data_IF_938247835212
#
_entry.id   IF_938247835212
#
_cell.length_a   1.000
_cell.length_b   1.000
_cell.length_c   1.000
_cell.angle_alpha   90.00
_cell.angle_beta   90.00
_cell.angle_gamma   90.00
#
_symmetry.space_group_name_H-M   'P 1'
#
loop_
_entity.id
_entity.type
_entity.pdbx_description
1 polymer ?
#
# COMPACT_ATOMS: atom_id res chain seq x y z
N UNK A 1 -4.49 7.63 -0.34
CA UNK A 1 -3.47 8.81 -0.42
C UNK A 1 -3.29 9.03 -1.62
N UNK A 2 -2.88 10.03 -2.72
CA UNK A 2 -1.93 9.98 -4.04
C UNK A 2 -0.64 9.72 -3.58
N UNK A 3 -0.06 9.16 -4.37
CA UNK A 3 1.22 9.21 -4.71
C UNK A 3 1.83 10.80 -4.93
N UNK A 4 1.10 11.31 -5.44
CA UNK A 4 1.80 12.82 -6.26
C UNK A 4 2.03 13.41 -4.67
N UNK A 5 1.18 13.11 -3.71
CA UNK A 5 1.29 13.84 -2.26
C UNK A 5 2.36 13.51 -1.81
N UNK A 6 3.22 12.73 -2.50
CA UNK A 6 4.47 12.78 -1.82
C UNK A 6 5.93 12.94 -3.47
N UNK A 7 5.46 13.93 -4.06
CA UNK A 7 5.97 14.45 -5.35
C UNK A 7 6.72 13.23 -6.08
N UNK A 8 5.77 12.25 -6.56
CA UNK A 8 5.98 11.06 -7.88
C UNK A 8 4.84 11.59 -8.56
N UNK A 9 5.20 11.36 -9.59
CA UNK A 9 4.34 11.51 -10.71
C UNK A 9 3.73 10.77 -11.12
N UNK A 10 2.47 9.51 -10.15
CA UNK A 10 2.03 8.52 -10.64
C UNK A 10 0.76 9.08 -10.66
N UNK A 11 -0.21 7.95 -10.92
CA UNK A 11 -2.11 8.11 -10.83
C UNK A 11 -2.53 7.47 -9.94
N UNK A 12 -1.73 6.24 -8.86
CA UNK A 12 -2.06 5.23 -8.02
C UNK A 12 -2.47 6.22 -6.69
N UNK A 13 -2.94 5.19 -6.04
CA UNK A 13 -2.92 5.76 -4.41
C UNK A 13 -2.76 4.37 -3.60
N UNK A 14 -1.95 4.81 -2.28
CA UNK A 14 -1.39 4.18 -1.15
C UNK A 14 -2.97 4.39 0.04
N UNK A 15 -2.92 3.42 0.36
CA UNK A 15 -3.95 2.80 1.69
C UNK A 15 -3.53 2.77 2.70
N UNK A 16 -3.49 3.13 3.91
CA UNK A 16 -2.70 2.97 5.13
C UNK A 16 -3.80 3.15 6.35
N UNK A 17 -3.27 2.29 7.34
CA UNK A 17 -4.79 2.89 8.93
C UNK A 17 -3.48 3.50 9.51
N UNK A 18 -4.26 4.54 10.31
CA UNK A 18 -3.46 5.44 11.45
C UNK A 18 -3.04 4.91 13.04
N UNK A 19 -2.54 4.10 13.59
CA UNK A 19 -2.47 3.74 14.72
C UNK A 19 -1.89 4.91 15.66
N UNK A 20 -2.24 4.23 17.03
CA UNK A 20 -1.78 5.22 18.10
C UNK A 20 -2.15 5.30 19.50
N UNK A 21 -1.20 5.73 20.65
CA UNK A 21 -2.22 5.48 21.89
C UNK A 21 -3.06 6.74 22.42
N UNK A 22 -4.28 5.86 23.65
CA UNK A 22 -4.53 7.40 24.21
C UNK A 22 -4.37 6.88 25.67
N UNK A 23 -3.82 8.07 26.12
CA UNK A 23 -3.15 7.41 27.61
C UNK A 23 -3.99 8.05 29.25
N UNK A 24 -5.34 8.39 28.54
CA UNK A 24 -6.60 8.79 29.32
C UNK A 24 -7.35 8.82 28.76
N UNK A 25 -8.91 9.39 29.69
CA UNK A 25 -9.94 9.18 28.66
C UNK A 25 -10.28 10.48 28.28
N UNK A 26 -9.69 11.58 28.67
CA UNK A 26 -10.03 13.25 27.55
C UNK A 26 -9.10 12.39 26.19
N UNK A 27 -7.86 12.15 26.40
CA UNK A 27 -7.47 11.66 24.85
C UNK A 27 -8.29 11.26 23.85
N UNK A 28 -8.74 10.03 24.92
CA UNK A 28 -9.56 8.93 23.69
C UNK A 28 -11.02 9.82 23.37
N UNK A 29 -11.19 10.76 24.16
CA UNK A 29 -11.87 11.48 23.97
C UNK A 29 -11.73 12.46 22.58
N UNK A 30 -11.04 13.36 22.75
CA UNK A 30 -10.40 14.05 21.94
C UNK A 30 -10.58 13.47 20.28
N UNK A 31 -9.94 12.20 20.79
CA UNK A 31 -9.38 11.34 19.03
C UNK A 31 -10.68 11.04 18.64
N UNK A 32 -11.85 10.33 19.79
CA UNK A 32 -13.13 9.69 19.26
C UNK A 32 -13.92 11.11 18.23
N UNK A 33 -13.94 12.86 18.51
CA UNK A 33 -14.31 13.91 18.22
C UNK A 33 -13.91 13.99 16.52
N UNK A 34 -12.62 13.98 16.64
CA UNK A 34 -11.65 14.33 15.35
C UNK A 34 -11.84 13.48 14.77
N UNK A 35 -12.37 11.76 14.86
CA UNK A 35 -12.05 10.56 14.36
C UNK A 35 -12.97 9.44 14.58
N UNK A 36 -14.35 9.78 14.23
CA UNK A 36 -15.97 9.36 14.78
C UNK A 36 -15.98 7.70 14.32
N UNK A 37 -15.14 7.30 13.94
CA UNK A 37 -14.34 5.82 12.97
C UNK A 37 -13.41 5.08 13.93
N UNK A 38 -12.69 5.89 14.61
CA UNK A 38 -11.42 5.32 15.36
C UNK A 38 -12.06 4.30 16.32
N UNK A 39 -11.58 3.21 16.19
CA UNK A 39 -11.33 2.09 17.15
C UNK A 39 -10.61 2.24 18.18
N UNK A 40 -11.03 1.76 19.32
CA UNK A 40 -10.15 1.82 20.56
C UNK A 40 -10.62 0.39 21.55
N UNK A 41 -8.58 0.03 21.80
CA UNK A 41 -8.63 -1.61 22.28
C UNK A 41 -7.65 -0.72 23.66
N UNK A 42 -8.45 -2.22 24.77
CA UNK A 42 -7.46 -1.15 25.77
C UNK A 42 -5.95 -1.82 25.58
N UNK A 43 -4.72 -1.57 26.12
CA UNK A 43 -3.63 -2.24 26.06
C UNK A 43 -3.17 -1.29 27.66
N UNK A 44 -2.47 -2.99 27.74
CA UNK A 44 -1.03 -2.48 29.24
C UNK A 44 -0.32 -1.50 28.97
N UNK A 45 -0.02 -1.20 29.71
CA UNK A 45 1.72 -0.24 29.71
C UNK A 45 2.48 -0.91 29.13
N UNK A 46 3.03 -2.05 29.42
CA UNK A 46 4.13 -2.89 28.99
C UNK A 46 3.78 -3.25 27.40
N UNK A 47 2.76 -3.09 27.12
CA UNK A 47 2.29 -3.46 25.91
C UNK A 47 3.00 -1.84 24.84
N UNK A 48 2.78 -0.64 25.43
CA UNK A 48 3.20 0.32 25.29
C UNK A 48 4.59 0.51 24.66
N UNK A 49 5.36 0.51 26.00
CA UNK A 49 6.96 0.23 25.43
C UNK A 49 7.45 -0.76 24.60
N UNK A 50 6.54 -2.14 24.50
CA UNK A 50 7.05 -2.95 23.22
C UNK A 50 6.09 -2.06 21.59
N UNK A 51 5.07 -0.94 22.21
CA UNK A 51 5.37 -0.76 20.70
C UNK A 51 5.93 0.27 20.23
N UNK A 52 6.43 1.41 21.43
CA UNK A 52 7.39 2.31 20.96
C UNK A 52 8.54 1.62 20.40
N UNK A 53 9.29 1.07 20.73
CA UNK A 53 10.19 -0.10 19.80
C UNK A 53 9.95 -0.84 18.46
N UNK A 54 8.77 -1.12 18.29
CA UNK A 54 8.31 -1.59 17.41
C UNK A 54 7.74 -0.68 16.56
N UNK A 55 7.70 1.13 16.91
CA UNK A 55 7.14 2.27 15.88
C UNK A 55 8.74 2.27 15.18
N UNK A 56 9.78 2.46 15.60
CA UNK A 56 10.97 2.84 15.23
C UNK A 56 11.71 1.45 14.13
N UNK A 57 11.59 0.33 14.67
CA UNK A 57 11.43 -0.87 13.70
C UNK A 57 10.55 -0.89 12.26
N UNK A 58 9.54 -0.46 12.17
CA UNK A 58 8.51 -0.11 11.19
C UNK A 58 9.04 1.25 10.56
N UNK A 59 9.42 1.91 11.32
CA UNK A 59 10.68 2.99 10.68
C UNK A 59 11.36 2.80 9.53
N UNK A 60 11.88 1.32 10.02
CA UNK A 60 13.20 0.98 9.25
C UNK A 60 12.63 0.40 8.44
N UNK A 61 11.90 -0.57 8.65
CA UNK A 61 10.91 -1.46 7.46
C UNK A 61 10.62 -0.37 6.21
N UNK A 62 9.42 0.73 6.57
CA UNK A 62 9.32 1.72 5.60
C UNK A 62 10.44 1.76 4.65
N UNK A 63 11.59 2.48 5.62
CA UNK A 63 12.60 3.09 4.64
C UNK A 63 13.21 1.93 3.75
N UNK A 64 13.11 0.77 4.16
CA UNK A 64 13.99 -0.05 3.63
C UNK A 64 12.31 -0.52 2.32
N UNK A 65 11.00 -0.53 2.77
CA UNK A 65 10.42 -0.63 1.69
C UNK A 65 10.39 0.37 0.62
N UNK A 66 10.72 1.61 0.88
CA UNK A 66 10.64 2.67 -0.11
C UNK A 66 12.31 2.14 -1.18
N UNK A 67 13.29 2.00 -0.97
CA UNK A 67 14.60 1.56 -1.16
C UNK A 67 14.22 0.94 -2.23
N UNK A 68 13.76 -0.14 -1.96
CA UNK A 68 13.16 -1.53 -2.92
C UNK A 68 12.33 -1.19 -4.07
N UNK A 69 11.12 -0.04 -3.91
CA UNK A 69 10.35 0.74 -4.67
C UNK A 69 11.17 1.32 -5.62
N UNK A 70 12.05 2.12 -4.90
CA UNK A 70 12.65 3.07 -6.32
C UNK A 70 13.66 2.30 -7.01
N UNK A 71 14.62 1.17 -6.48
CA UNK A 71 15.52 0.30 -7.54
C UNK A 71 14.54 -0.60 -8.26
N UNK A 72 13.77 -1.09 -7.71
CA UNK A 72 12.31 -1.88 -8.27
C UNK A 72 12.27 -1.61 -9.83
N UNK A 73 11.58 -0.15 -9.59
CA UNK A 73 10.74 0.55 -10.33
C UNK A 73 12.16 1.44 -11.63
N UNK A 74 13.06 1.30 -11.11
CA UNK A 74 14.25 1.85 -12.29
C UNK A 74 14.91 0.46 -13.10
N UNK A 75 14.87 -0.83 -12.15
CA UNK A 75 15.04 -1.98 -12.98
C UNK A 75 14.32 -2.58 -14.10
N UNK A 76 12.66 -2.09 -13.31
CA UNK A 76 11.92 -2.52 -14.57
C UNK A 76 12.02 -1.61 -15.63
N UNK A 77 11.54 -0.12 -15.26
CA UNK A 77 12.15 0.36 -16.23
C UNK A 77 13.52 0.83 -17.35
N UNK A 78 14.46 -0.15 -17.33
CA UNK A 78 15.59 -0.30 -17.66
C UNK A 78 16.16 0.97 -18.29
N UNK A 79 15.92 1.89 -16.86
CA UNK A 79 16.49 3.21 -17.02
C UNK A 79 17.63 3.59 -16.35
N UNK A 80 18.71 3.61 -17.01
CA UNK A 80 20.14 4.23 -16.35
C UNK A 80 20.33 5.45 -15.57
N UNK A 81 20.05 5.12 -14.29
CA UNK A 81 19.98 5.85 -13.64
C UNK A 81 21.82 5.58 -12.67
N UNK A 82 22.69 6.78 -12.34
CA UNK A 82 23.43 6.56 -11.49
C UNK A 82 22.89 6.19 -9.97
N UNK A 83 23.89 5.59 -9.32
CA UNK A 83 23.82 5.53 -7.95
C UNK A 83 23.38 6.62 -6.64
N UNK A 84 24.25 7.47 -7.26
CA UNK A 84 23.80 8.43 -6.77
C UNK A 84 22.00 9.32 -6.76
N UNK A 85 22.19 9.12 -8.18
CA UNK A 85 20.51 9.89 -8.51
C UNK A 85 19.88 8.75 -7.70
N UNK A 86 19.75 7.82 -7.59
CA UNK A 86 18.96 6.98 -6.43
C UNK A 86 18.55 7.12 -4.98
N UNK A 87 20.05 7.27 -4.89
CA UNK A 87 19.89 8.00 -2.73
C UNK A 87 19.25 8.61 -2.81
N UNK A 88 19.70 10.09 -3.81
CA UNK A 88 19.08 11.04 -3.49
C UNK A 88 17.79 11.45 -3.76
N UNK A 89 16.78 10.33 -4.82
CA UNK A 89 15.48 10.12 -4.73
C UNK A 89 14.93 9.46 -3.60
N UNK A 90 15.76 8.34 -3.14
CA UNK A 90 15.43 7.59 -1.76
C UNK A 90 15.16 8.64 -0.70
N UNK A 91 16.55 9.18 -0.70
CA UNK A 91 16.45 9.90 0.75
C UNK A 91 15.32 11.57 0.68
N UNK A 92 14.97 11.91 0.00
CA UNK A 92 13.97 12.31 -0.53
C UNK A 92 12.66 11.90 -0.36
N UNK A 93 12.42 10.83 -0.56
CA UNK A 93 10.90 9.96 -0.40
C UNK A 93 10.72 10.06 0.81
N UNK A 94 12.13 9.60 1.87
CA UNK A 94 12.01 9.09 3.23
C UNK A 94 11.38 10.30 4.06
N UNK A 95 12.29 11.30 3.48
CA UNK A 95 11.62 12.84 3.68
C UNK A 95 10.65 13.02 4.03
N UNK A 96 10.00 13.11 2.40
CA UNK A 96 8.58 13.05 2.00
C UNK A 96 7.06 12.47 3.08
N UNK A 97 7.86 11.47 3.41
CA UNK A 97 6.96 10.05 3.94
C UNK A 97 7.28 10.01 5.32
N UNK A 98 8.40 10.92 6.12
CA UNK A 98 8.97 11.10 7.22
C UNK A 98 7.44 10.42 8.58
N UNK A 99 6.33 11.37 8.14
CA UNK A 99 5.25 11.60 8.77
C UNK A 99 4.05 10.40 8.56
N UNK A 100 4.32 9.54 7.73
CA UNK A 100 3.56 7.99 7.36
C UNK A 100 4.23 7.19 8.44
N UNK A 101 2.99 6.49 8.92
CA UNK A 101 3.33 5.26 9.54
C UNK A 101 3.09 3.88 8.71
N UNK A 102 4.13 2.38 8.63
CA UNK A 102 3.85 1.75 8.10
C UNK A 102 4.20 1.22 6.68
N UNK A 103 5.17 0.37 6.20
CA UNK A 103 5.52 -0.29 5.59
C UNK A 103 4.46 -0.46 3.95
N UNK A 104 3.48 -0.54 4.58
CA UNK A 104 2.37 -1.00 3.18
C UNK A 104 2.51 0.13 1.87
N UNK A 105 3.31 0.73 2.05
CA UNK A 105 3.33 1.73 0.85
C UNK A 105 4.01 1.31 -0.51
N UNK A 106 5.05 0.30 -0.45
CA UNK A 106 6.41 -0.33 -1.25
C UNK A 106 5.41 -0.76 -2.78
N UNK A 107 4.34 -1.31 -2.91
CA UNK A 107 4.22 -1.65 -3.97
C UNK A 107 3.16 -0.53 -4.93
N UNK A 108 2.63 0.19 -4.22
CA UNK A 108 1.71 1.23 -4.88
C UNK A 108 2.73 2.56 -5.09
N UNK A 109 3.99 2.55 -4.25
CA UNK A 109 5.29 3.72 -4.38
C UNK A 109 6.17 3.40 -5.95
N UNK A 110 6.58 2.04 -6.43
CA UNK A 110 6.71 0.96 -7.47
C UNK A 110 6.03 1.45 -8.73
N UNK A 111 4.87 1.23 -8.27
CA UNK A 111 3.78 1.51 -9.68
C UNK A 111 4.10 2.96 -9.89
N UNK A 112 4.00 4.20 -8.97
CA UNK A 112 3.91 5.30 -9.31
C UNK A 112 5.07 5.76 -9.91
N UNK A 113 6.33 5.15 -9.14
CA UNK A 113 7.63 5.81 -9.71
C UNK A 113 7.89 5.21 -11.29
N UNK A 114 7.59 3.82 -11.50
CA UNK A 114 7.36 3.69 -13.17
C UNK A 114 6.45 4.23 -13.65
N UNK A 115 4.88 4.56 -13.62
CA UNK A 115 5.15 5.83 -14.11
C UNK A 115 5.20 6.74 -14.56
N UNK A 116 5.81 7.46 -13.57
CA UNK A 116 6.83 8.73 -13.56
C UNK A 116 7.64 8.42 -14.72
N UNK A 117 8.50 7.31 -14.73
CA UNK A 117 9.67 7.23 -15.21
C UNK A 117 9.38 6.61 -17.18
N UNK A 118 8.27 5.82 -17.02
CA UNK A 118 7.78 5.45 -18.02
C UNK A 118 7.38 6.82 -19.34
N UNK A 119 6.71 7.28 -18.24
CA UNK A 119 5.72 8.84 -18.55
C UNK A 119 4.05 7.82 -19.40
N UNK A 120 3.81 7.31 -18.48
CA UNK A 120 2.48 5.73 -18.50
C UNK A 120 1.68 6.73 -17.54
N UNK A 121 0.24 6.20 -17.90
CA UNK A 121 -0.70 6.44 -16.80
C UNK A 121 -1.26 5.68 -16.67
N UNK A 122 -1.50 4.90 -15.91
CA UNK A 122 -2.64 3.81 -15.97
C UNK A 122 -4.04 4.25 -15.12
N UNK A 123 -4.25 5.39 -14.67
CA UNK A 123 -5.84 6.06 -14.54
C UNK A 123 -6.52 6.19 -15.61
N UNK A 124 -6.17 5.66 -16.65
CA UNK A 124 -6.70 5.85 -18.11
C UNK A 124 -7.39 7.32 -18.10
N UNK A 125 -6.76 8.75 -17.89
CA UNK A 125 -6.91 10.09 -18.09
C UNK A 125 -7.97 10.52 -16.86
N UNK A 126 -7.39 9.67 -15.49
CA UNK A 126 -8.09 9.70 -14.31
C UNK A 126 -9.65 9.73 -14.19
N UNK A 127 -10.43 8.47 -15.23
CA UNK A 127 -11.62 7.60 -15.20
C UNK A 127 -11.45 6.29 -14.57
N UNK A 128 -10.21 6.06 -14.13
CA UNK A 128 -10.09 5.26 -13.24
C UNK A 128 -8.77 5.06 -11.90
N UNK A 129 -9.74 4.73 -10.42
CA UNK A 129 -9.19 5.15 -9.49
C UNK A 129 -8.28 3.83 -8.93
N UNK A 130 -6.96 3.87 -9.06
CA UNK A 130 -6.12 2.53 -8.40
C UNK A 130 -5.98 3.04 -6.79
N UNK A 131 -6.53 2.23 -6.68
CA UNK A 131 -5.91 2.12 -5.21
C UNK A 131 -4.92 0.85 -4.87
N UNK A 132 -4.59 0.51 -3.22
CA UNK A 132 -3.71 -0.49 -3.24
C UNK A 132 -2.72 -0.52 -1.88
N UNK A 133 -2.17 -1.76 -1.45
CA UNK A 133 -1.66 -2.24 -0.67
C UNK A 133 -0.39 -3.28 -0.69
N UNK A 134 1.19 -3.41 0.46
CA UNK A 134 1.71 -4.34 -0.41
C UNK A 134 2.81 -3.87 0.25
N UNK A 135 3.80 -4.45 1.06
CA UNK A 135 5.31 -3.87 0.86
C UNK A 135 5.98 -4.03 -0.46
N UNK A 136 7.22 -3.53 -0.57
CA UNK A 136 7.64 -4.47 -1.60
C UNK A 136 9.32 -4.73 -1.24
N UNK A 137 9.58 -6.15 -1.59
CA UNK A 137 11.09 -6.50 -0.79
C UNK A 137 11.99 -6.44 -2.21
N UNK A 138 13.15 -6.54 -1.96
CA UNK A 138 14.29 -6.19 -2.84
C UNK A 138 14.18 -7.69 -4.52
N UNK A 139 13.24 -8.36 -4.02
CA UNK A 139 13.14 -9.19 -5.44
C UNK A 139 11.96 -8.71 -6.00
N UNK A 140 11.30 -7.57 -5.82
CA UNK A 140 10.60 -7.26 -6.28
C UNK A 140 9.30 -8.00 -5.78
N UNK A 141 9.12 -8.46 -4.86
CA UNK A 141 8.09 -9.60 -4.53
C UNK A 141 6.91 -8.70 -3.46
N UNK A 142 5.92 -8.91 -3.39
CA UNK A 142 4.73 -8.40 -2.71
C UNK A 142 4.35 -8.92 -1.32
N UNK A 143 4.93 -7.91 -0.46
CA UNK A 143 5.05 -8.84 1.17
C UNK A 143 3.37 -8.44 1.90
N UNK A 144 3.12 -9.15 2.34
CA UNK A 144 1.87 -9.05 3.63
C UNK A 144 1.94 -7.91 4.31
N UNK A 145 0.76 -7.52 5.06
CA UNK A 145 0.72 -5.94 5.29
C UNK A 145 -0.66 -6.46 6.51
N UNK A 146 -0.94 -5.23 7.25
CA UNK A 146 -1.84 -5.83 8.42
C UNK A 146 -3.18 -4.86 7.60
N UNK A 147 -4.11 -4.64 8.91
CA UNK A 147 -5.62 -4.26 8.12
C UNK A 147 -6.12 -4.44 6.56
N UNK A 148 -6.58 -5.35 6.19
CA UNK A 148 -6.95 -5.70 4.80
C UNK A 148 -8.39 -4.96 4.98
N UNK A 149 -9.29 -5.96 5.48
CA UNK A 149 -10.56 -5.29 5.70
C UNK A 149 -10.71 -3.48 6.12
N UNK A 150 -9.96 -2.83 6.98
CA UNK A 150 -10.00 -1.35 7.17
C UNK A 150 -9.33 -0.69 5.52
N UNK A 151 -8.61 -1.03 5.17
CA UNK A 151 -8.00 -0.92 4.18
C UNK A 151 -8.99 -0.81 2.81
N UNK A 152 -9.59 -2.38 2.49
CA UNK A 152 -10.78 -1.99 1.57
C UNK A 152 -11.95 -1.35 2.01
N UNK A 153 -12.59 -1.18 3.25
CA UNK A 153 -13.92 -0.50 3.66
C UNK A 153 -13.32 1.19 2.84
N UNK A 154 -12.08 1.88 3.22
CA UNK A 154 -11.30 2.95 2.82
C UNK A 154 -11.52 2.90 1.63
N UNK A 155 -11.06 2.20 0.76
CA UNK A 155 -11.01 2.41 -0.66
C UNK A 155 -12.36 2.36 -1.39
N UNK A 156 -12.88 2.22 -0.82
CA UNK A 156 -14.18 1.48 -1.31
C UNK A 156 -15.13 3.20 -0.54
N UNK A 157 -14.77 3.53 0.19
CA UNK A 157 -15.39 4.37 0.60
C UNK A 157 -14.82 5.87 -0.34
N UNK A 158 -13.81 6.09 -0.62
CA UNK A 158 -12.98 6.86 -1.65
C UNK A 158 -13.03 6.69 -2.78
N UNK A 159 -14.33 5.63 -3.29
CA UNK A 159 -14.40 5.20 -4.72
C UNK A 159 -13.47 4.63 -5.63
N UNK A 160 -12.57 3.88 -5.18
CA UNK A 160 -11.83 2.89 -5.91
C UNK A 160 -12.52 2.08 -6.66
N UNK A 161 -11.88 1.95 -8.14
CA UNK A 161 -12.36 1.12 -9.27
C UNK A 161 -11.62 -0.48 -9.16
N UNK A 162 -10.23 -0.36 -8.75
CA UNK A 162 -9.07 -0.99 -8.13
C UNK A 162 -8.64 -1.15 -7.29
N UNK A 163 -8.47 -2.29 -6.46
CA UNK A 163 -7.35 -1.98 -5.20
C UNK A 163 -6.77 -2.99 -5.26
N UNK A 164 -5.44 -3.54 -5.52
CA UNK A 164 -4.09 -3.83 -5.40
C UNK A 164 -3.59 -4.80 -4.39
N UNK A 165 -3.24 -5.80 -3.72
CA UNK A 165 -3.44 -6.73 -2.18
C UNK A 165 -2.20 -7.68 -2.94
N UNK A 166 -1.47 -7.75 -1.63
CA UNK A 166 -0.34 -9.12 -1.69
C UNK A 166 -1.29 -10.53 -1.74
N UNK A 167 -0.44 -11.19 -3.04
CA UNK A 167 -1.00 -12.32 -3.48
C UNK A 167 -0.35 -13.59 -2.91
N UNK A 168 -0.38 -13.29 -1.45
CA UNK A 168 0.36 -14.22 -0.59
C UNK A 168 -0.38 -15.60 0.18
N UNK A 169 -1.20 -16.06 -0.57
CA UNK A 169 -2.07 -17.36 0.22
C UNK A 169 -0.88 -18.44 0.52
N UNK A 170 0.02 -18.33 -0.96
CA UNK A 170 1.04 -19.75 -0.83
C UNK A 170 2.28 -19.26 0.25
N UNK A 171 2.50 -18.37 0.63
CA UNK A 171 3.57 -17.63 1.24
C UNK A 171 3.48 -17.01 2.33
N UNK A 172 1.83 -16.95 3.39
CA UNK A 172 1.52 -16.06 4.14
C UNK A 172 2.11 -17.21 5.67
N UNK A 173 2.94 -16.32 6.63
CA UNK A 173 3.23 -17.20 7.27
C UNK A 173 2.79 -17.10 9.05
N UNK A 174 1.72 -16.59 8.92
CA UNK A 174 1.13 -15.74 10.39
C UNK A 174 -0.66 -16.75 10.18
N UNK A 175 -0.73 -16.86 11.88
CA UNK A 175 -2.00 -17.31 11.88
C UNK A 175 -3.02 -16.74 11.41
N UNK A 176 -4.63 -17.67 10.57
CA UNK A 176 -5.38 -16.37 10.25
C UNK A 176 -5.64 -16.96 8.75
N UNK A 177 -6.29 -15.96 7.97
CA UNK A 177 -6.06 -15.91 6.58
C UNK A 177 -5.61 -14.72 5.92
N UNK A 178 -4.49 -15.36 4.97
CA UNK A 178 -3.67 -14.36 3.76
C UNK A 178 -3.98 -13.28 3.71
N UNK A 179 -3.25 -12.40 3.07
CA UNK A 179 -3.61 -11.27 2.59
C UNK A 179 -4.88 -10.93 1.16
N UNK A 180 -4.28 -12.03 0.43
CA UNK A 180 -5.48 -12.10 -0.59
C UNK A 180 -6.86 -13.39 -0.35
N UNK A 181 -6.59 -13.73 0.97
CA UNK A 181 -7.73 -14.59 1.29
C UNK A 181 -8.88 -13.44 2.26
N UNK A 182 -8.44 -12.82 2.94
CA UNK A 182 -9.28 -11.82 3.52
C UNK A 182 -9.54 -10.95 2.64
N UNK A 183 -8.72 -10.34 1.84
CA UNK A 183 -9.85 -9.09 0.69
C UNK A 183 -10.53 -10.39 0.17
N UNK A 184 -10.16 -10.90 -0.25
CA UNK A 184 -11.40 -11.72 -1.45
C UNK A 184 -12.65 -11.92 -0.56
N UNK A 185 -12.37 -12.40 0.85
CA UNK A 185 -13.72 -12.78 1.30
C UNK A 185 -14.32 -11.01 2.00
N UNK A 186 -13.39 -10.43 2.17
CA UNK A 186 -14.19 -8.90 2.69
C UNK A 186 -14.89 -8.44 1.43
N UNK A 187 -14.41 -8.76 0.38
CA UNK A 187 -14.99 -7.83 -0.64
C UNK A 187 -16.66 -8.63 -1.33
N UNK A 188 -16.61 -10.21 -0.92
CA UNK A 188 -17.76 -11.19 -1.09
C UNK A 188 -19.00 -10.58 0.51
N UNK A 189 -18.71 -10.54 1.81
CA UNK A 189 -18.95 -10.03 2.35
C UNK A 189 -19.75 -8.43 2.55
N UNK A 190 -18.71 -7.50 1.95
CA UNK A 190 -19.40 -6.56 2.19
C UNK A 190 -19.97 -6.20 0.67
N UNK A 191 -20.15 -6.88 -0.23
CA UNK A 191 -20.57 -6.52 -1.28
C UNK A 191 -19.90 -5.12 -1.97
N UNK A 192 -18.22 -5.23 -1.89
CA UNK A 192 -17.63 -4.01 -2.33
C UNK A 192 -17.81 -3.98 -4.26
N UNK A 193 -17.66 -2.66 -4.63
CA UNK A 193 -17.79 -2.21 -5.66
C UNK A 193 -16.54 -2.38 -7.00
N UNK A 194 -15.51 -1.78 -5.97
CA UNK A 194 -14.30 -2.15 -6.23
C UNK A 194 -13.90 -3.76 -6.16
N UNK A 195 -12.93 -3.52 -7.43
CA UNK A 195 -11.97 -4.95 -7.95
C UNK A 195 -11.10 -5.47 -6.60
N UNK A 196 -11.03 -6.15 -6.03
CA UNK A 196 -9.49 -6.78 -5.36
C UNK A 196 -8.84 -7.32 -6.64
N UNK A 197 -7.29 -7.13 -6.71
CA UNK A 197 -6.43 -8.12 -7.74
C UNK A 197 -5.57 -8.18 -6.59
N UNK A 198 -5.49 -9.41 -6.32
CA UNK A 198 -4.23 -9.70 -5.88
C UNK A 198 -2.89 -10.29 -7.14
N UNK A 199 -1.93 -9.00 -6.61
CA UNK A 199 -0.47 -9.31 -7.31
C UNK A 199 0.97 -9.64 -6.47
N UNK A 200 1.26 -11.19 -7.05
CA UNK A 200 2.31 -11.41 -6.08
C UNK A 200 4.12 -10.56 -6.48
N UNK A 201 4.30 -9.33 -7.53
CA UNK A 201 5.06 -8.68 -7.65
C UNK A 201 5.10 -7.32 -8.20
N UNK A 202 6.23 -6.41 -8.12
CA UNK A 202 5.68 -5.32 -8.81
C UNK A 202 5.56 -5.09 -10.50
N UNK A 203 6.03 -6.50 -11.21
CA UNK A 203 5.62 -6.70 -12.52
C UNK A 203 4.36 -7.06 -12.92
N UNK A 204 4.09 -8.09 -11.96
CA UNK A 204 2.40 -8.60 -12.41
C UNK A 204 1.63 -7.49 -12.31
N UNK A 205 1.88 -6.65 -11.35
CA UNK A 205 0.59 -5.30 -10.79
C UNK A 205 1.24 -4.85 -12.48
N UNK A 206 2.41 -4.21 -12.85
CA UNK A 206 2.91 -3.26 -13.86
C UNK A 206 1.80 -3.85 -15.03
N UNK A 207 2.33 -5.17 -15.41
CA UNK A 207 1.36 -6.56 -16.26
C UNK A 207 0.08 -6.14 -16.40
N UNK A 208 -0.96 -6.03 -15.20
CA UNK A 208 -2.42 -6.40 -14.83
C UNK A 208 -2.11 -5.06 -15.47
N UNK A 209 -2.28 -4.06 -15.28
CA UNK A 209 -2.38 -2.15 -15.12
C UNK A 209 -2.13 -2.20 -17.07
N UNK A 210 -1.00 -2.31 -17.28
CA UNK A 210 -1.00 -2.19 -18.73
C UNK A 210 -1.81 -2.70 -19.79
N UNK A 211 -2.12 -3.89 -19.22
CA UNK A 211 -3.19 -4.80 -19.94
C UNK A 211 -4.40 -4.16 -19.82
N UNK A 212 -4.73 -3.51 -19.00
CA UNK A 212 -6.43 -3.10 -18.36
C UNK A 212 -7.36 -2.80 -19.77
N UNK A 213 -8.31 -2.56 -19.95
CA UNK A 213 -9.37 -3.99 -19.52
C UNK A 213 -9.41 -5.04 -20.13
N UNK A 214 -8.56 -5.73 -21.15
CA UNK A 214 -8.15 -6.62 -21.92
C UNK A 214 -8.01 -8.24 -21.08
N UNK A 215 -6.98 -7.81 -20.40
CA UNK A 215 -6.69 -8.88 -19.28
C UNK A 215 -7.84 -9.56 -18.59
N UNK A 216 -9.58 -8.77 -18.61
CA UNK A 216 -10.23 -9.14 -17.76
C UNK A 216 -11.15 -10.12 -19.01
N UNK A 217 -11.31 -9.85 -20.12
CA UNK A 217 -12.16 -10.02 -21.18
C UNK A 217 -11.65 -11.81 -21.34
N UNK A 218 -10.45 -12.04 -21.11
CA UNK A 218 -9.87 -13.40 -21.64
C UNK A 218 -9.80 -14.33 -19.73
N UNK A 219 -9.88 -13.83 -18.88
CA UNK A 219 -10.52 -14.23 -17.55
C UNK A 219 -12.09 -14.78 -17.45
N UNK A 220 -12.30 -13.94 -17.85
CA UNK A 220 -13.99 -14.10 -17.92
C UNK A 220 -14.59 -14.08 -19.64
N UNK A 221 -14.62 -15.05 -20.25
CA UNK A 221 -15.10 -14.83 -21.41
C UNK A 221 -17.11 -15.43 -21.33
N UNK A 222 -17.68 -14.13 -21.67
CA UNK A 222 -19.04 -14.44 -21.78
C UNK A 222 -19.62 -15.47 -22.12
#
# INVERSE_FOLDING_TARGET
>A
MSIQDIGVKGSVHFVYVREGFTRNRYEKLSVRRSYPDAQFTRVSASAKEASDDMLDFEKLLKDDTIRHAVDSAADIADQPSSVDQLEDRENKLIEETSQYYGNSIGLMLGIGLYEEEKHVDFSKLGKLTIAGTGTLEEDQSVGSVGAIREKLRTAEAEGADIFLVPKDKETFMYEGLSNEEEALQVAGELHLRLRVVPVASLEEAIYYLSNYPKYELELDPK
#
